data_IF_468225606978
#
_entry.id   IF_468225606978
#
_cell.length_a   1.000
_cell.length_b   1.000
_cell.length_c   1.000
_cell.angle_alpha   90.00
_cell.angle_beta   90.00
_cell.angle_gamma   90.00
#
_symmetry.space_group_name_H-M   'P 1'
#
loop_
_entity.id
_entity.type
_entity.pdbx_description
1 polymer ?
#
# COMPACT_ATOMS: atom_id res chain seq x y z
N UNK A 1 30.36 10.97 -28.20
CA UNK A 1 29.82 12.16 -27.63
C UNK A 1 28.49 11.26 -27.50
N UNK A 2 27.81 10.84 -26.32
CA UNK A 2 26.73 10.01 -26.18
C UNK A 2 25.55 11.11 -25.93
N UNK A 3 24.34 11.08 -27.32
CA UNK A 3 23.29 12.01 -27.33
C UNK A 3 22.11 11.03 -27.13
N UNK A 4 21.96 11.44 -24.99
CA UNK A 4 20.75 11.53 -24.41
C UNK A 4 19.68 12.18 -25.68
N UNK A 5 19.14 11.21 -25.71
CA UNK A 5 17.78 11.98 -26.46
C UNK A 5 16.74 11.59 -25.53
N UNK A 6 16.85 12.94 -24.79
CA UNK A 6 15.45 12.95 -23.90
C UNK A 6 13.64 12.32 -25.04
N UNK A 7 13.54 11.34 -24.44
CA UNK A 7 12.42 10.51 -24.37
C UNK A 7 11.27 11.54 -24.16
N UNK A 8 10.20 12.28 -24.40
CA UNK A 8 9.62 13.17 -24.22
C UNK A 8 8.61 12.03 -23.36
N UNK A 9 8.50 12.38 -21.96
CA UNK A 9 7.43 11.51 -20.90
C UNK A 9 6.24 11.66 -21.66
N UNK A 10 5.91 9.99 -22.39
CA UNK A 10 4.44 10.13 -22.72
C UNK A 10 3.66 10.18 -22.03
N UNK A 11 2.87 11.27 -22.39
CA UNK A 11 1.56 11.46 -21.51
C UNK A 11 0.17 10.94 -20.66
N UNK A 12 0.82 9.31 -21.41
CA UNK A 12 -0.25 8.56 -21.52
C UNK A 12 -1.52 8.51 -20.73
N UNK A 13 -0.98 9.16 -19.48
CA UNK A 13 -2.71 8.87 -18.28
C UNK A 13 -3.11 10.27 -18.29
N UNK A 14 -2.77 11.64 -18.81
CA UNK A 14 -3.40 12.97 -19.13
C UNK A 14 -5.17 13.19 -19.09
N UNK A 15 -5.31 12.41 -19.53
CA UNK A 15 -6.92 12.08 -20.07
C UNK A 15 -7.90 11.40 -18.91
N UNK A 16 -7.00 10.91 -18.36
CA UNK A 16 -7.95 10.46 -16.55
C UNK A 16 -7.92 11.40 -15.80
N UNK A 17 -7.79 12.58 -16.02
CA UNK A 17 -8.13 13.33 -14.84
C UNK A 17 -7.09 13.38 -13.52
N UNK A 18 -6.97 13.99 -12.91
CA UNK A 18 -6.12 13.91 -11.29
C UNK A 18 -6.64 12.54 -10.66
N UNK A 19 -5.32 11.62 -10.61
CA UNK A 19 -5.24 10.28 -10.09
C UNK A 19 -5.17 10.82 -8.72
N UNK A 20 -5.61 9.82 -7.84
CA UNK A 20 -5.24 9.11 -6.34
C UNK A 20 -3.23 9.20 -6.23
N UNK A 21 -2.41 8.45 -7.14
CA UNK A 21 -1.25 8.25 -7.02
C UNK A 21 -0.48 9.14 -8.55
N UNK A 22 0.96 9.34 -8.11
CA UNK A 22 1.98 10.18 -9.15
C UNK A 22 2.27 8.78 -9.77
N UNK A 23 2.54 8.67 -11.14
CA UNK A 23 2.86 7.37 -11.71
C UNK A 23 4.69 7.66 -12.31
N UNK A 24 5.17 8.20 -11.90
CA UNK A 24 6.49 8.72 -12.23
C UNK A 24 7.64 7.17 -11.96
N UNK A 25 7.28 6.85 -11.35
CA UNK A 25 7.96 5.41 -10.86
C UNK A 25 8.16 4.19 -12.15
N UNK A 26 6.50 4.42 -13.34
CA UNK A 26 6.46 3.91 -14.66
C UNK A 26 7.20 4.98 -15.85
N UNK A 27 8.00 5.83 -15.51
CA UNK A 27 8.45 6.67 -16.37
C UNK A 27 7.22 7.70 -16.95
N UNK A 28 6.20 7.90 -16.72
CA UNK A 28 5.11 8.43 -16.95
C UNK A 28 4.82 9.52 -16.39
N UNK A 29 3.98 10.67 -16.85
CA UNK A 29 3.56 12.15 -16.17
C UNK A 29 2.26 12.09 -15.62
N UNK A 30 1.27 12.49 -14.79
CA UNK A 30 0.16 12.53 -14.56
C UNK A 30 -0.55 13.69 -13.60
N UNK A 31 -1.59 14.09 -13.54
CA UNK A 31 -1.70 15.14 -12.33
C UNK A 31 -2.56 13.99 -11.63
N UNK A 32 -2.69 14.97 -10.34
CA UNK A 32 -2.47 14.15 -9.09
C UNK A 32 -3.62 14.97 -8.16
N UNK A 33 -4.54 13.81 -7.16
CA UNK A 33 -5.54 14.87 -6.90
C UNK A 33 -4.92 15.67 -5.51
N UNK A 34 -5.19 16.97 -5.53
CA UNK A 34 -4.80 18.38 -4.92
C UNK A 34 -4.85 17.81 -3.18
N UNK A 35 -4.21 18.69 -2.45
CA UNK A 35 -4.21 18.05 -0.99
C UNK A 35 -2.73 17.91 -1.00
N UNK A 36 -2.92 16.54 0.12
CA UNK A 36 -1.95 16.26 1.02
C UNK A 36 -1.23 14.63 -0.11
N UNK A 37 -1.28 14.21 -0.98
CA UNK A 37 -1.72 13.12 -1.47
C UNK A 37 -0.12 12.86 -2.56
N UNK A 38 0.11 13.98 -2.62
CA UNK A 38 1.78 14.24 -3.21
C UNK A 38 3.13 13.95 -2.13
N UNK A 39 2.92 14.73 -1.06
CA UNK A 39 3.76 14.86 -0.11
C UNK A 39 3.95 13.29 0.88
N UNK A 40 2.26 13.21 0.87
CA UNK A 40 2.29 11.45 1.61
C UNK A 40 2.82 10.50 0.58
N UNK A 41 2.87 10.53 -0.53
CA UNK A 41 3.08 9.86 -1.31
C UNK A 41 4.25 9.76 -1.31
N UNK A 42 5.48 10.54 -1.78
CA UNK A 42 7.04 11.07 -1.45
C UNK A 42 6.92 10.30 -0.31
N UNK A 43 6.60 10.68 0.95
CA UNK A 43 7.18 9.93 2.26
C UNK A 43 6.62 8.00 1.93
N UNK A 44 5.77 7.87 1.18
CA UNK A 44 5.51 6.23 1.60
C UNK A 44 6.02 5.29 0.50
N UNK A 45 6.49 5.83 -0.60
CA UNK A 45 6.91 5.17 -1.95
C UNK A 45 8.30 4.55 -1.75
N UNK A 46 9.06 5.43 -1.27
CA UNK A 46 10.45 4.75 -1.00
C UNK A 46 10.31 3.32 0.09
N UNK A 47 9.65 3.52 0.97
CA UNK A 47 9.72 2.21 1.81
C UNK A 47 9.03 1.40 1.43
N UNK A 48 7.86 1.27 0.99
CA UNK A 48 6.95 0.49 0.58
C UNK A 48 7.23 -0.10 -0.53
N UNK A 49 7.52 0.56 -1.64
CA UNK A 49 8.97 -0.02 -2.93
C UNK A 49 10.02 -0.82 -2.57
N UNK A 50 10.57 -0.92 -0.96
CA UNK A 50 11.84 -1.01 -1.02
C UNK A 50 11.58 -2.29 -0.34
N UNK A 51 10.33 -2.86 0.60
CA UNK A 51 9.87 -3.79 1.25
C UNK A 51 8.97 -5.15 -0.15
N UNK A 52 8.38 -4.67 -0.96
CA UNK A 52 8.10 -5.35 -2.29
C UNK A 52 9.30 -5.76 -3.04
N UNK A 53 10.30 -4.80 -3.13
CA UNK A 53 11.16 -5.50 -4.03
C UNK A 53 12.31 -6.48 -2.71
N UNK A 54 12.36 -6.30 -1.64
CA UNK A 54 12.69 -7.22 -1.02
C UNK A 54 12.30 -8.96 -0.89
N UNK A 55 10.68 -8.84 -0.29
CA UNK A 55 9.67 -9.88 -0.60
C UNK A 55 9.81 -10.15 -1.48
N UNK A 56 9.81 -9.75 -3.32
CA UNK A 56 10.21 -10.53 -4.22
C UNK A 56 11.24 -11.24 -4.52
N UNK A 57 12.14 -10.59 -4.32
CA UNK A 57 13.75 -11.24 -4.18
C UNK A 57 14.05 -12.36 -3.52
N UNK A 58 13.44 -12.64 -2.30
CA UNK A 58 13.36 -13.46 -1.03
C UNK A 58 12.12 -14.46 -1.21
N UNK A 59 11.45 -14.00 -2.33
CA UNK A 59 10.26 -15.38 -2.58
C UNK A 59 10.76 -16.03 -3.88
N UNK A 60 12.00 -15.87 -4.20
CA UNK A 60 12.70 -16.43 -5.59
C UNK A 60 13.55 -17.46 -5.14
N UNK A 61 13.49 -18.57 -5.57
CA UNK A 61 14.73 -19.54 -5.02
C UNK A 61 15.57 -19.57 -6.15
N UNK A 62 14.71 -19.30 -7.81
CA UNK A 62 15.26 -19.27 -8.90
C UNK A 62 15.02 -17.93 -9.37
N UNK A 63 15.42 -17.46 -10.65
CA UNK A 63 15.20 -15.99 -11.73
C UNK A 63 13.99 -16.75 -12.39
N UNK A 64 13.36 -18.22 -12.55
CA UNK A 64 12.27 -18.19 -13.41
C UNK A 64 11.00 -18.43 -12.37
N UNK A 65 11.39 -18.42 -10.96
CA UNK A 65 10.23 -18.83 -10.23
C UNK A 65 9.22 -17.86 -9.57
N UNK A 66 8.06 -18.24 -10.12
CA UNK A 66 6.61 -17.14 -9.82
C UNK A 66 6.53 -16.79 -8.53
N UNK A 67 5.96 -15.39 -8.45
CA UNK A 67 5.83 -14.98 -7.07
C UNK A 67 4.49 -14.36 -7.31
N UNK A 68 3.73 -14.20 -6.30
CA UNK A 68 2.40 -13.86 -6.89
C UNK A 68 2.25 -12.82 -5.16
N UNK A 69 1.47 -11.40 -6.04
CA UNK A 69 1.47 -10.07 -5.06
C UNK A 69 -0.21 -10.18 -4.48
N UNK A 70 -0.70 -9.63 -3.30
CA UNK A 70 -2.16 -9.33 -3.42
C UNK A 70 -1.39 -7.63 -2.26
N UNK A 71 -2.23 -6.51 -3.38
CA UNK A 71 -2.42 -5.59 -2.24
C UNK A 71 -4.22 -5.27 -1.96
N UNK A 72 -3.84 -5.52 -1.01
CA UNK A 72 -5.69 -4.49 -0.08
C UNK A 72 -5.53 -3.35 0.23
N UNK A 73 -6.81 -2.95 0.13
CA UNK A 73 -7.30 -1.51 -0.10
C UNK A 73 -6.69 -0.66 -0.70
N UNK A 74 -6.60 -0.98 -2.24
CA UNK A 74 -5.18 -0.81 -3.44
C UNK A 74 -5.66 0.69 -4.10
N UNK A 75 -7.05 1.25 -4.00
CA UNK A 75 -7.75 2.72 -4.56
C UNK A 75 -7.15 2.18 -6.04
N UNK A 76 -6.38 3.54 -6.67
CA UNK A 76 -6.21 3.26 -8.17
C UNK A 76 -4.92 2.03 -8.23
N UNK A 77 -4.34 0.94 -7.45
CA UNK A 77 -3.75 0.15 -7.70
C UNK A 77 -2.27 0.24 -8.00
N UNK A 78 -1.55 1.28 -7.20
CA UNK A 78 -0.34 1.86 -7.50
C UNK A 78 0.64 0.65 -7.03
N UNK A 79 0.62 0.10 -6.11
CA UNK A 79 1.55 -1.39 -5.48
C UNK A 79 1.20 -2.16 -5.77
N UNK A 80 0.44 -2.67 -6.63
CA UNK A 80 0.07 -3.80 -7.49
C UNK A 80 0.76 -3.46 -8.48
N UNK A 81 0.35 -2.38 -9.67
CA UNK A 81 1.48 -2.24 -10.63
C UNK A 81 2.75 -2.11 -10.31
N UNK A 82 3.36 -1.54 -9.22
CA UNK A 82 4.63 -1.94 -8.62
C UNK A 82 5.35 -2.87 -8.02
N UNK A 83 4.81 -3.74 -7.70
CA UNK A 83 4.97 -5.38 -7.69
C UNK A 83 5.39 -6.06 -8.94
N UNK A 84 4.13 -6.03 -9.86
CA UNK A 84 4.04 -6.28 -11.23
C UNK A 84 5.31 -5.63 -12.12
N UNK A 85 5.73 -4.54 -12.25
CA UNK A 85 6.75 -3.86 -12.74
C UNK A 85 8.17 -4.40 -12.07
N UNK A 86 8.27 -4.92 -10.89
CA UNK A 86 9.49 -5.39 -9.94
C UNK A 86 9.45 -7.00 -10.27
N UNK A 87 8.69 -7.47 -11.00
CA UNK A 87 8.40 -8.77 -11.05
C UNK A 87 8.03 -9.79 -10.90
N UNK A 88 6.83 -9.80 -10.17
CA UNK A 88 5.92 -10.38 -9.77
C UNK A 88 5.32 -11.08 -11.14
N UNK A 89 4.68 -12.62 -11.03
CA UNK A 89 4.06 -13.00 -12.31
C UNK A 89 2.53 -13.09 -12.17
N UNK A 90 2.18 -12.34 -11.23
CA UNK A 90 0.76 -12.12 -11.11
C UNK A 90 0.73 -10.84 -9.73
N UNK A 91 0.25 -9.84 -10.08
CA UNK A 91 -0.64 -8.95 -8.51
C UNK A 91 -2.18 -8.50 -8.80
N UNK A 92 -2.54 -8.38 -7.55
CA UNK A 92 -3.97 -8.42 -7.68
C UNK A 92 -4.24 -7.14 -6.96
N UNK A 93 -4.52 -6.25 -6.94
CA UNK A 93 -5.48 -5.01 -6.24
C UNK A 93 -6.94 -5.59 -5.63
N UNK A 94 -7.08 -5.79 -4.62
CA UNK A 94 -8.30 -5.24 -3.68
C UNK A 94 -8.83 -4.57 -3.01
N UNK A 95 -10.00 -3.73 -3.48
CA UNK A 95 -11.01 -2.81 -2.75
C UNK A 95 -12.77 -2.48 -3.19
N UNK A 96 -13.12 -2.20 -1.63
CA UNK A 96 -14.27 -2.01 -1.97
C UNK A 96 -14.73 -0.55 -3.26
N UNK A 97 -13.87 0.17 -3.90
CA UNK A 97 -13.73 1.08 -4.49
C UNK A 97 -15.08 2.19 -3.97
N UNK A 98 -15.27 2.20 -2.98
CA UNK A 98 -15.94 3.21 -2.50
C UNK A 98 -15.92 4.24 -3.15
N UNK A 99 -14.42 4.47 -3.46
CA UNK A 99 -13.37 6.31 -4.45
C UNK A 99 -14.03 6.40 -5.25
N UNK A 100 -14.82 5.01 -6.06
CA UNK A 100 -14.45 4.99 -7.70
C UNK A 100 -12.94 5.26 -8.34
N UNK A 101 -12.11 4.21 -7.73
CA UNK A 101 -10.76 4.49 -8.38
C UNK A 101 -10.42 3.00 -9.10
N UNK A 102 -11.18 2.26 -9.34
CA UNK A 102 -10.75 0.88 -10.11
C UNK A 102 -10.88 0.91 -11.03
N UNK A 103 -11.80 1.53 -11.99
CA UNK A 103 -11.97 2.08 -12.88
C UNK A 103 -10.66 2.73 -13.87
N UNK A 104 -9.78 3.13 -13.09
CA UNK A 104 -8.86 4.05 -13.23
C UNK A 104 -7.47 3.46 -12.95
N UNK A 105 -7.70 2.65 -11.69
CA UNK A 105 -6.48 1.25 -11.88
C UNK A 105 -6.23 0.28 -13.37
N UNK A 106 -7.41 -0.29 -13.81
CA UNK A 106 -7.31 -0.85 -14.93
C UNK A 106 -7.31 -0.50 -16.32
N UNK A 107 -7.67 1.13 -16.22
CA UNK A 107 -7.77 1.91 -17.51
C UNK A 107 -5.49 2.54 -17.40
N UNK A 108 -5.04 2.56 -15.92
CA UNK A 108 -4.10 2.50 -15.88
C UNK A 108 -2.85 1.79 -16.29
N UNK A 109 -2.87 0.25 -15.68
CA UNK A 109 -2.39 -0.62 -16.36
C UNK A 109 -2.39 -1.38 -17.29
N UNK A 110 -3.23 -1.28 -17.96
CA UNK A 110 -3.45 -1.69 -19.58
C UNK A 110 -2.79 -0.68 -20.26
N UNK A 111 -2.95 1.00 -20.03
CA UNK A 111 -1.82 2.18 -20.72
C UNK A 111 -0.49 1.97 -20.49
N UNK A 112 -0.13 1.12 -19.15
CA UNK A 112 1.32 1.06 -19.14
C UNK A 112 2.09 -0.67 -19.34
N UNK A 113 1.13 -0.71 -20.22
CA UNK A 113 1.26 -2.54 -20.66
C UNK A 113 1.06 -3.79 -19.25
N UNK A 114 1.07 -3.44 -18.36
CA UNK A 114 0.96 -4.69 -17.16
C UNK A 114 -0.07 -5.69 -17.36
N UNK A 115 -0.11 -6.35 -17.88
CA UNK A 115 -0.89 -7.78 -18.56
C UNK A 115 -1.30 -8.44 -17.29
N UNK A 116 -0.27 -8.65 -16.30
CA UNK A 116 -0.41 -9.39 -15.02
C UNK A 116 -0.79 -9.00 -13.86
N UNK A 117 -1.61 -7.37 -13.81
CA UNK A 117 -2.17 -7.29 -12.57
C UNK A 117 -3.99 -7.18 -13.01
N UNK A 118 -4.29 -7.59 -11.81
CA UNK A 118 -6.28 -7.73 -11.46
C UNK A 118 -6.54 -7.09 -10.71
N UNK A 119 -7.51 -6.31 -11.05
CA UNK A 119 -8.56 -5.79 -9.99
C UNK A 119 -9.76 -6.19 -9.32
N UNK A 120 -9.90 -6.55 -8.34
CA UNK A 120 -11.32 -7.04 -7.93
C UNK A 120 -12.16 -5.91 -7.15
N UNK A 121 -13.29 -5.54 -7.21
CA UNK A 121 -13.93 -4.80 -6.46
C UNK A 121 -14.94 -5.82 -5.46
N UNK A 122 -14.19 -5.71 -4.43
CA UNK A 122 -14.72 -6.86 -3.20
C UNK A 122 -14.64 -6.26 -1.56
N UNK A 123 -14.95 -6.26 -0.69
CA UNK A 123 -15.27 -5.84 0.65
C UNK A 123 -13.82 -6.35 1.63
N UNK A 124 -13.80 -5.79 2.17
CA UNK A 124 -12.27 -5.97 2.83
C UNK A 124 -12.85 -6.56 4.51
N UNK A 125 -13.36 -6.98 5.20
CA UNK A 125 -14.09 -7.47 5.95
C UNK A 125 -13.39 -8.75 6.77
N UNK A 126 -13.44 -8.99 8.32
CA UNK A 126 -12.80 -9.85 9.20
C UNK A 126 -13.26 -11.48 8.59
N UNK A 127 -14.34 -11.72 8.14
CA UNK A 127 -15.40 -12.68 7.00
C UNK A 127 -14.60 -13.01 5.67
N UNK A 128 -14.10 -12.22 5.45
CA UNK A 128 -13.83 -12.21 3.58
C UNK A 128 -12.75 -13.16 3.67
N UNK A 129 -12.90 -14.06 2.25
CA UNK A 129 -12.38 -15.17 2.19
C UNK A 129 -11.34 -15.21 0.61
N UNK A 130 -10.17 -14.74 0.80
CA UNK A 130 -9.29 -14.16 -0.28
C UNK A 130 -8.23 -15.54 -0.21
N UNK A 131 -7.93 -15.81 -1.88
CA UNK A 131 -6.95 -16.58 -1.90
C UNK A 131 -5.38 -16.22 -1.49
N UNK A 132 -4.83 -17.11 -1.09
CA UNK A 132 -3.34 -16.60 -0.42
C UNK A 132 -2.52 -16.18 -1.39
N UNK A 133 -1.69 -15.33 -1.22
CA UNK A 133 -0.28 -14.84 -2.17
C UNK A 133 0.94 -15.25 -1.76
N UNK A 134 1.96 -15.27 -2.12
CA UNK A 134 3.21 -15.12 -1.82
C UNK A 134 3.45 -13.54 -1.22
N UNK A 135 3.08 -12.81 -1.36
CA UNK A 135 3.18 -11.55 -0.34
C UNK A 135 1.81 -10.49 -0.85
N UNK A 136 1.40 -10.31 0.53
CA UNK A 136 0.47 -9.75 1.03
C UNK A 136 0.58 -7.73 1.52
N UNK A 137 0.60 -6.91 0.38
CA UNK A 137 0.55 -5.88 1.02
C UNK A 137 -0.59 -5.30 1.40
N UNK A 138 -1.10 -4.71 3.08
CA UNK A 138 -1.99 -4.26 3.61
C UNK A 138 -1.15 -2.69 3.92
N UNK A 139 -1.50 -1.44 2.67
CA UNK A 139 -1.27 -0.41 2.85
C UNK A 139 -2.77 0.42 2.59
N UNK A 140 -2.35 1.52 3.75
CA UNK A 140 -3.12 2.93 3.98
C UNK A 140 -4.84 2.04 4.75
N UNK A 141 -4.95 0.95 4.75
CA UNK A 141 -6.06 0.35 4.75
C UNK A 141 -6.87 0.28 6.56
N UNK A 142 -5.52 -0.14 7.47
CA UNK A 142 -5.85 -0.43 8.98
C UNK A 142 -6.49 0.62 9.64
N UNK A 143 -6.13 2.01 9.12
CA UNK A 143 -6.84 2.92 9.99
C UNK A 143 -8.60 3.30 9.13
N UNK A 144 -8.81 2.55 8.57
CA UNK A 144 -10.03 3.40 7.69
C UNK A 144 -11.08 1.84 8.18
N UNK A 145 -10.67 1.09 8.66
CA UNK A 145 -11.60 -0.14 9.13
C UNK A 145 -12.29 0.25 10.86
N UNK A 146 -13.22 -0.64 10.92
CA UNK A 146 -13.60 -0.31 12.48
C UNK A 146 -13.05 -2.03 13.32
N UNK A 147 -12.64 -3.04 12.62
CA UNK A 147 -11.90 -3.70 13.14
C UNK A 147 -10.35 -3.89 12.62
N UNK A 148 -9.67 -3.24 12.97
CA UNK A 148 -7.90 -3.31 12.54
C UNK A 148 -7.17 -4.41 13.07
N UNK A 149 -7.60 -4.98 14.03
CA UNK A 149 -7.05 -6.16 14.78
C UNK A 149 -7.04 -7.32 13.86
N UNK A 150 -8.69 -7.61 13.76
CA UNK A 150 -8.85 -8.71 12.77
C UNK A 150 -8.75 -8.32 11.52
N UNK A 151 -8.37 -7.16 10.50
CA UNK A 151 -7.80 -7.64 9.01
C UNK A 151 -5.99 -7.79 8.92
N UNK A 152 -5.73 -7.00 9.80
CA UNK A 152 -4.56 -7.42 10.00
C UNK A 152 -4.16 -8.92 10.53
N UNK A 153 -5.01 -10.01 11.08
CA UNK A 153 -5.34 -11.79 11.55
C UNK A 153 -5.43 -12.10 9.68
N UNK A 154 -6.52 -11.41 9.29
CA UNK A 154 -6.58 -11.49 7.88
C UNK A 154 -5.33 -11.85 6.64
N UNK A 155 -4.83 -10.63 6.71
CA UNK A 155 -4.15 -9.93 6.14
C UNK A 155 -2.78 -11.18 6.17
N UNK A 156 -2.52 -11.16 7.61
CA UNK A 156 -1.38 -12.21 7.76
C UNK A 156 -1.74 -13.72 7.28
N UNK A 157 -3.13 -14.01 7.95
CA UNK A 157 -3.19 -15.47 7.10
C UNK A 157 -3.07 -15.34 5.65
N UNK A 158 -3.33 -14.57 5.01
CA UNK A 158 -3.81 -14.65 3.50
C UNK A 158 -2.10 -14.84 2.86
N UNK A 159 -0.84 -14.37 3.79
CA UNK A 159 0.32 -14.33 3.17
C UNK A 159 0.73 -15.67 3.41
N UNK A 160 1.53 -15.90 2.14
CA UNK A 160 2.16 -17.59 2.35
C UNK A 160 3.50 -16.98 2.73
N UNK A 161 4.45 -15.65 2.37
CA UNK A 161 5.85 -15.50 2.74
C UNK A 161 6.10 -14.63 3.32
N UNK A 162 5.48 -13.02 3.34
CA UNK A 162 5.66 -12.07 3.28
C UNK A 162 4.28 -11.07 3.52
N UNK A 163 4.32 -10.89 4.26
CA UNK A 163 3.21 -9.31 5.02
C UNK A 163 4.21 -7.82 4.96
N UNK A 164 3.49 -6.75 3.90
CA UNK A 164 3.99 -5.81 4.13
C UNK A 164 2.76 -4.94 4.73
N UNK A 165 2.82 -4.16 5.74
CA UNK A 165 2.39 -3.91 6.41
C UNK A 165 2.24 -2.05 6.55
N UNK A 166 1.48 -0.95 5.79
CA UNK A 166 1.46 0.24 6.47
C UNK A 166 0.37 0.83 6.75
N UNK A 167 0.57 1.86 8.07
CA UNK A 167 -0.84 2.40 8.56
C UNK A 167 -0.04 3.51 9.53
N UNK A 168 -1.65 4.45 9.35
CA UNK A 168 -1.38 6.36 9.81
C UNK A 168 -1.34 6.03 11.12
N UNK A 169 -1.00 6.73 12.03
CA UNK A 169 -0.19 6.77 13.48
C UNK A 169 -0.41 8.57 13.48
N UNK A 170 -1.02 8.36 15.21
CA UNK A 170 -0.80 9.69 15.85
C UNK A 170 0.46 10.08 16.58
N UNK A 171 0.54 10.98 16.36
CA UNK A 171 1.97 11.96 17.18
C UNK A 171 1.69 12.73 18.30
N UNK A 172 0.06 13.08 18.39
CA UNK A 172 -0.83 13.36 19.76
C UNK A 172 -0.47 12.91 20.90
N UNK A 173 -0.78 11.52 20.58
CA UNK A 173 -0.19 10.53 22.10
C UNK A 173 1.12 9.71 21.77
N UNK A 174 1.61 9.34 22.95
CA UNK A 174 2.57 7.92 22.29
C UNK A 174 2.34 6.81 23.69
N UNK A 175 0.77 7.42 24.28
CA UNK A 175 0.76 5.48 24.89
C UNK A 175 0.22 4.00 24.46
N UNK A 176 1.02 3.00 25.02
CA UNK A 176 0.91 2.29 24.57
C UNK A 176 -0.74 0.88 24.53
N UNK A 177 -1.65 2.22 25.35
CA UNK A 177 -3.26 1.39 25.31
C UNK A 177 -3.78 2.61 24.00
N UNK A 178 -2.99 3.54 23.65
CA UNK A 178 -3.71 4.77 22.81
C UNK A 178 -4.55 3.67 21.94
N UNK A 179 -5.56 4.15 22.06
CA UNK A 179 -6.75 3.49 20.42
C UNK A 179 -8.08 4.99 20.56
N UNK A 180 -8.09 5.13 19.65
CA UNK A 180 -9.37 6.02 19.22
C UNK A 180 -10.20 5.91 18.00
N UNK A 181 -11.27 5.15 18.34
CA UNK A 181 -12.55 5.32 17.38
C UNK A 181 -13.79 6.09 17.97
N UNK A 182 -14.44 6.92 16.87
CA UNK A 182 -13.68 6.97 15.05
C UNK A 182 -12.69 7.56 15.57
N UNK A 183 -12.12 8.24 14.64
CA UNK A 183 -10.39 8.63 14.21
C UNK A 183 -10.53 10.08 14.68
N UNK A 184 -9.91 11.04 15.31
CA UNK A 184 -9.84 12.14 15.65
C UNK A 184 -10.76 13.10 14.66
N UNK A 185 -11.49 14.17 14.88
CA UNK A 185 -12.03 14.82 13.40
C UNK A 185 -12.85 14.18 12.61
N UNK A 186 -13.00 12.83 12.28
CA UNK A 186 -13.54 12.24 11.79
C UNK A 186 -14.91 11.65 12.01
N UNK A 187 -15.49 11.02 11.20
CA UNK A 187 -17.08 9.87 11.54
C UNK A 187 -16.73 8.71 11.53
N UNK A 188 -15.36 8.41 11.10
CA UNK A 188 -15.43 7.01 10.95
C UNK A 188 -13.55 6.60 10.69
N UNK A 189 -13.55 5.78 10.85
CA UNK A 189 -11.67 4.80 10.98
C UNK A 189 -11.27 4.78 12.18
N UNK A 190 -10.16 4.80 12.28
CA UNK A 190 -9.20 4.80 13.97
C UNK A 190 -7.82 5.22 14.03
N UNK A 191 -7.46 5.69 15.24
CA UNK A 191 -5.73 6.06 15.52
C UNK A 191 -5.33 5.40 16.44
N UNK A 192 -4.00 4.93 16.07
CA UNK A 192 -3.48 4.42 17.15
C UNK A 192 -2.19 5.56 17.76
N UNK A 193 -1.26 5.35 18.98
CA UNK A 193 -0.20 5.50 18.91
C UNK A 193 0.78 4.38 17.94
N UNK A 194 2.45 4.95 18.05
CA UNK A 194 3.26 4.19 17.81
C UNK A 194 3.37 3.47 18.20
N UNK A 195 3.43 2.98 19.72
CA UNK A 195 3.43 2.13 20.83
C UNK A 195 2.37 0.99 20.64
N UNK A 196 0.94 1.57 20.62
CA UNK A 196 0.08 0.83 20.30
C UNK A 196 0.05 0.14 19.17
N UNK A 197 0.58 0.64 18.00
CA UNK A 197 0.40 0.05 16.99
C UNK A 197 1.72 -1.36 16.44
N UNK A 198 2.63 -0.80 16.87
CA UNK A 198 3.84 -1.56 17.27
C UNK A 198 3.32 -2.71 18.47
N UNK A 199 2.85 -2.69 19.21
CA UNK A 199 2.06 -3.66 20.23
C UNK A 199 1.15 -4.76 19.60
N UNK A 200 -0.02 -3.97 19.04
CA UNK A 200 -0.66 -4.54 18.11
C UNK A 200 0.10 -5.74 17.09
N UNK A 201 0.86 -4.94 16.24
CA UNK A 201 1.68 -5.48 15.47
C UNK A 201 2.66 -7.16 15.90
N UNK A 202 3.28 -6.84 16.88
CA UNK A 202 3.75 -7.84 17.78
C UNK A 202 3.38 -9.02 18.40
N UNK A 203 2.16 -8.97 18.42
CA UNK A 203 0.93 -9.32 19.01
C UNK A 203 0.55 -10.75 17.66
N UNK A 204 0.43 -10.78 16.87
CA UNK A 204 -0.19 -11.05 15.48
C UNK A 204 0.64 -11.23 14.86
N UNK A 205 2.01 -10.86 14.38
CA UNK A 205 2.68 -10.88 13.90
C UNK A 205 4.33 -11.23 13.96
N UNK A 206 5.01 -12.64 14.79
CA UNK A 206 5.54 -12.82 15.60
C UNK A 206 7.21 -12.64 14.86
N UNK A 207 7.52 -12.81 13.60
CA UNK A 207 8.50 -12.65 12.74
C UNK A 207 8.66 -10.92 11.91
N UNK A 208 8.67 -10.36 12.32
CA UNK A 208 8.82 -8.47 12.22
C UNK A 208 10.50 -8.74 11.29
N UNK A 209 10.51 -8.58 10.33
CA UNK A 209 12.55 -8.43 9.64
C UNK A 209 12.78 -7.00 9.99
N UNK A 210 11.56 -6.29 9.38
CA UNK A 210 12.05 -4.59 9.65
C UNK A 210 10.55 -3.83 9.96
N UNK A 211 11.18 -2.65 10.73
CA UNK A 211 9.77 -1.60 11.27
C UNK A 211 10.71 -0.30 10.82
N UNK A 212 10.14 0.39 10.15
CA UNK A 212 10.74 1.81 9.80
C UNK A 212 9.22 2.90 9.88
N UNK A 213 9.78 4.44 10.24
CA UNK A 213 9.05 5.21 10.94
C UNK A 213 9.26 6.54 10.01
N UNK A 214 8.24 7.06 9.61
CA UNK A 214 8.85 8.50 8.99
C UNK A 214 7.66 9.43 9.72
N UNK A 215 8.16 10.56 9.12
CA UNK A 215 6.03 11.60 9.01
C UNK A 215 5.63 11.84 8.01
N UNK A 216 4.54 11.95 7.64
CA UNK A 216 3.71 12.14 6.41
C UNK A 216 3.54 13.82 6.39
N UNK A 217 4.71 14.41 5.49
CA UNK A 217 4.27 16.04 5.00
C UNK A 217 2.64 16.29 4.45
N UNK A 218 2.91 17.18 4.91
CA UNK A 218 1.20 18.04 3.96
C UNK A 218 0.32 17.46 5.21
N UNK A 219 0.32 17.28 6.03
CA UNK A 219 -0.78 15.95 7.54
C UNK A 219 -0.24 17.51 8.61
N UNK A 220 -1.05 18.47 8.57
CA UNK A 220 -1.14 19.94 9.75
C UNK A 220 -1.47 19.52 10.92
N UNK A 221 -1.99 17.80 10.93
CA UNK A 221 -3.02 17.43 12.23
C UNK A 221 -1.58 16.21 13.03
N UNK A 222 -1.30 16.21 13.78
CA UNK A 222 -0.59 15.30 14.82
C UNK A 222 -1.23 13.85 14.86
N UNK A 223 -2.92 13.76 14.76
CA UNK A 223 -3.29 12.59 15.09
C UNK A 223 -3.19 11.87 13.69
N UNK A 224 -3.08 12.71 11.92
CA UNK A 224 -2.47 11.58 11.11
C UNK A 224 -1.36 12.06 10.21
N UNK A 225 0.24 12.69 11.28
CA UNK A 225 1.00 12.63 11.17
C UNK A 225 2.02 11.96 10.54
N UNK A 226 1.92 10.67 11.47
CA UNK A 226 2.65 9.56 11.60
C UNK A 226 2.38 8.64 11.11
N UNK A 227 3.61 7.55 10.41
CA UNK A 227 3.44 6.39 9.48
C UNK A 227 4.21 5.31 9.87
N UNK A 228 4.10 4.29 10.59
CA UNK A 228 4.77 3.28 10.41
C UNK A 228 4.47 2.05 9.27
N UNK A 229 5.86 1.56 9.28
CA UNK A 229 5.85 0.35 8.12
C UNK A 229 6.62 -1.14 8.62
N UNK A 230 6.17 -2.23 8.30
CA UNK A 230 6.64 -3.36 8.65
C UNK A 230 6.94 -3.81 7.61
N UNK A 231 7.83 -5.06 7.94
CA UNK A 231 7.94 -6.38 6.73
C UNK A 231 8.03 -7.45 7.68
N UNK A 232 7.30 -8.05 7.18
CA UNK A 232 7.03 -9.46 8.01
C UNK A 232 7.04 -10.64 7.27
N UNK A 233 8.21 -11.63 7.90
CA UNK A 233 8.06 -12.77 7.40
C UNK A 233 7.09 -14.19 7.67
N UNK A 234 6.85 -14.68 7.44
CA UNK A 234 5.73 -15.91 7.62
C UNK A 234 6.30 -17.16 7.79
#
# INVERSE_FOLDING_TARGET
MFNFVKKAKQNVLHDLGPLYHKYSFFGVDNDQLPGMYELNQKAKVPVITAYIAYAIAKSKKKTSDNVSFTELFCADGYYAMVASRLGCSISIGIDNDRDKQLKNAESIAQRLNLNNVEFKKEEIAPSSKFASTDIIANVGGLYHVDNPEKILELSYKMANKFLIVQSVVSLARDDEDYYQAPAPGWTWGNRFSRKSFDKMLKKICPKIIDRHFNELEGNDRLEDRGSMYYLIEK
#
